data_IF_770435331740
#
_entry.id   IF_770435331740
#
_cell.length_a   1.000
_cell.length_b   1.000
_cell.length_c   1.000
_cell.angle_alpha   90.00
_cell.angle_beta   90.00
_cell.angle_gamma   90.00
#
_symmetry.space_group_name_H-M   'P 1'
#
loop_
_entity.id
_entity.type
_entity.pdbx_description
1 polymer ?
#
# COMPACT_ATOMS: atom_id res chain seq x y z
N UNK A 1 28.14 -31.80 20.18
CA UNK A 1 27.58 -30.70 19.27
C UNK A 1 26.99 -30.44 20.45
N UNK A 2 27.25 -28.88 20.75
CA UNK A 2 26.65 -28.01 21.64
C UNK A 2 24.98 -27.04 21.34
N UNK A 3 24.27 -27.27 22.42
CA UNK A 3 22.83 -26.30 21.83
C UNK A 3 23.88 -24.91 21.20
N UNK A 4 24.62 -24.60 21.60
CA UNK A 4 25.02 -22.82 20.44
C UNK A 4 25.54 -23.61 19.32
N UNK A 5 26.46 -24.41 19.39
CA UNK A 5 27.18 -25.13 17.93
C UNK A 5 25.67 -25.00 17.11
N UNK A 6 24.83 -25.64 17.10
CA UNK A 6 23.31 -25.90 16.91
C UNK A 6 22.77 -24.61 16.54
N UNK A 7 22.22 -24.06 17.35
CA UNK A 7 21.78 -22.51 17.31
C UNK A 7 22.28 -21.24 16.37
N UNK A 8 23.83 -21.52 16.31
CA UNK A 8 24.63 -20.79 15.29
C UNK A 8 24.86 -21.14 14.26
N UNK A 9 25.12 -22.61 13.84
CA UNK A 9 24.61 -23.00 12.63
C UNK A 9 23.38 -22.63 11.53
N UNK A 10 22.27 -22.89 12.67
CA UNK A 10 20.77 -22.52 12.20
C UNK A 10 20.46 -20.93 11.95
N UNK A 11 21.52 -20.16 12.70
CA UNK A 11 20.98 -18.82 12.57
C UNK A 11 22.38 -18.48 11.18
N UNK A 12 23.14 -18.98 11.01
CA UNK A 12 23.96 -18.82 9.65
C UNK A 12 23.38 -19.36 8.12
N UNK A 13 22.27 -20.39 8.45
CA UNK A 13 21.57 -21.30 7.51
C UNK A 13 20.22 -20.36 6.81
N UNK A 14 19.66 -19.58 8.33
CA UNK A 14 18.68 -19.14 8.30
C UNK A 14 18.79 -17.52 7.30
N UNK A 15 20.13 -17.35 7.66
CA UNK A 15 20.79 -15.95 7.53
C UNK A 15 20.15 -15.04 5.89
N UNK A 16 20.08 -16.02 5.18
CA UNK A 16 19.97 -15.87 3.51
C UNK A 16 18.23 -15.42 3.45
N UNK A 17 17.51 -16.67 4.07
CA UNK A 17 16.31 -17.38 4.15
C UNK A 17 14.90 -15.79 4.31
N UNK A 18 15.72 -15.22 5.50
CA UNK A 18 15.06 -13.69 5.95
C UNK A 18 14.79 -12.70 4.92
N UNK A 19 16.44 -12.66 3.90
CA UNK A 19 16.71 -11.65 2.75
C UNK A 19 15.93 -11.72 1.70
N UNK A 20 15.53 -13.46 1.51
CA UNK A 20 14.54 -13.57 0.27
C UNK A 20 13.11 -13.81 0.35
N UNK A 21 13.02 -14.05 1.47
CA UNK A 21 11.57 -13.52 2.21
C UNK A 21 11.06 -11.67 2.55
N UNK A 22 11.94 -11.09 2.49
CA UNK A 22 11.93 -9.79 2.94
C UNK A 22 12.04 -9.17 0.95
N UNK A 23 12.62 -9.60 0.31
CA UNK A 23 12.94 -9.67 -1.05
C UNK A 23 11.19 -9.76 -1.82
N UNK A 24 11.07 -11.09 -1.69
CA UNK A 24 9.69 -11.38 -2.06
C UNK A 24 8.53 -10.48 -1.50
N UNK A 25 8.31 -10.52 -0.09
CA UNK A 25 7.55 -9.66 0.13
C UNK A 25 7.60 -8.25 -0.30
N UNK A 26 8.68 -7.41 -0.88
CA UNK A 26 8.71 -6.32 -0.96
C UNK A 26 8.29 -6.50 -2.77
N UNK A 27 8.56 -7.52 -3.62
CA UNK A 27 8.04 -7.24 -4.83
C UNK A 27 6.60 -7.61 -4.68
N UNK A 28 6.39 -8.86 -4.34
CA UNK A 28 4.74 -9.27 -4.03
C UNK A 28 4.09 -7.55 -3.64
N UNK A 29 4.16 -6.99 -2.77
CA UNK A 29 3.77 -5.39 -2.05
C UNK A 29 3.58 -4.73 -3.66
N UNK A 30 4.78 -4.34 -4.66
CA UNK A 30 4.37 -3.77 -5.69
C UNK A 30 3.46 -4.39 -6.66
N UNK A 31 3.45 -5.56 -6.85
CA UNK A 31 2.58 -6.19 -8.00
C UNK A 31 1.11 -6.24 -7.77
N UNK A 32 1.07 -6.51 -6.18
CA UNK A 32 -0.81 -5.80 -5.03
C UNK A 32 -0.78 -5.05 -5.62
N UNK A 33 -0.37 -3.92 -5.25
CA UNK A 33 -0.59 -2.32 -5.82
C UNK A 33 -0.77 -2.19 -7.27
N UNK A 34 0.24 -2.61 -8.19
CA UNK A 34 -0.45 -2.51 -9.87
C UNK A 34 -1.39 -3.09 -9.89
N UNK A 35 -1.92 -4.50 -9.31
CA UNK A 35 -2.97 -5.44 -10.15
C UNK A 35 -4.14 -4.72 -9.34
N UNK A 36 -3.96 -3.87 -7.95
CA UNK A 36 -5.10 -2.95 -7.46
C UNK A 36 -5.59 -2.09 -8.12
N UNK A 37 -4.60 -1.27 -8.81
CA UNK A 37 -4.92 0.17 -9.54
C UNK A 37 -4.80 -0.54 -11.06
N UNK A 38 -4.60 -1.12 -11.55
CA UNK A 38 -5.56 -1.48 -12.80
C UNK A 38 -6.67 -2.61 -12.99
N UNK A 39 -7.11 -3.26 -11.90
CA UNK A 39 -8.47 -3.76 -11.32
C UNK A 39 -9.46 -2.44 -11.20
N UNK A 40 -9.02 -1.67 -10.52
CA UNK A 40 -10.14 -0.47 -10.06
C UNK A 40 -10.26 0.31 -10.80
N UNK A 41 -9.11 0.61 -12.10
CA UNK A 41 -9.03 1.55 -13.10
C UNK A 41 -10.29 0.73 -14.02
N UNK A 42 -10.07 -0.53 -14.17
CA UNK A 42 -11.02 -1.05 -15.66
C UNK A 42 -12.60 -1.21 -14.29
N UNK A 43 -12.68 -1.45 -13.23
CA UNK A 43 -13.91 -1.76 -13.16
C UNK A 43 -14.70 -0.14 -12.91
N UNK A 44 -14.01 0.86 -12.65
CA UNK A 44 -14.48 2.33 -12.49
C UNK A 44 -14.55 2.95 -13.88
N UNK A 45 -13.71 2.46 -15.12
CA UNK A 45 -14.44 2.55 -16.41
C UNK A 45 -15.69 1.87 -17.26
N UNK A 46 -15.59 1.07 -16.56
CA UNK A 46 -17.07 0.02 -16.60
C UNK A 46 -17.95 0.53 -15.83
N UNK A 47 -18.20 0.75 -14.87
CA UNK A 47 -19.18 1.55 -14.36
C UNK A 47 -19.61 2.86 -15.18
N UNK A 48 -18.52 3.90 -15.27
CA UNK A 48 -18.58 5.09 -15.80
C UNK A 48 -19.00 4.94 -16.97
N UNK A 49 -18.74 4.05 -17.79
CA UNK A 49 -19.42 3.88 -19.19
C UNK A 49 -20.81 3.38 -19.02
N UNK A 50 -21.13 2.08 -18.50
CA UNK A 50 -22.46 1.45 -18.36
C UNK A 50 -23.48 1.52 -17.50
N UNK A 51 -22.99 1.96 -16.39
CA UNK A 51 -23.92 2.51 -15.68
C UNK A 51 -23.79 3.98 -14.73
N UNK A 52 -23.19 4.85 -15.35
CA UNK A 52 -22.56 6.23 -15.22
C UNK A 52 -22.02 6.57 -13.77
N UNK A 53 -22.04 5.19 -13.40
CA UNK A 53 -21.50 5.02 -11.70
C UNK A 53 -20.04 5.33 -11.44
N UNK A 54 -19.78 6.23 -10.34
CA UNK A 54 -18.50 5.82 -10.38
C UNK A 54 -17.89 5.94 -8.85
N UNK A 55 -16.93 4.51 -9.04
CA UNK A 55 -17.08 3.84 -7.82
C UNK A 55 -15.79 4.22 -6.87
N UNK A 56 -16.22 5.66 -6.37
CA UNK A 56 -15.54 6.34 -5.52
C UNK A 56 -14.69 5.54 -3.93
N UNK A 57 -15.63 4.64 -3.69
CA UNK A 57 -15.20 3.69 -2.62
C UNK A 57 -14.04 2.51 -2.69
N UNK A 58 -14.26 2.18 -4.36
CA UNK A 58 -12.90 1.66 -4.65
C UNK A 58 -11.54 2.56 -4.85
N UNK A 59 -11.81 3.78 -5.13
CA UNK A 59 -10.42 4.89 -4.65
C UNK A 59 -10.03 4.88 -3.37
N UNK A 60 -11.30 5.18 -2.64
CA UNK A 60 -10.70 5.47 -1.12
C UNK A 60 -10.18 4.15 -0.51
N UNK A 61 -10.70 3.49 -0.83
CA UNK A 61 -10.04 1.74 -0.47
C UNK A 61 -8.18 1.59 -0.89
N UNK A 62 -8.41 1.78 -2.39
CA UNK A 62 -6.55 2.04 -2.95
C UNK A 62 -6.11 3.31 -2.36
N UNK A 63 -6.02 4.17 -2.07
CA UNK A 63 -5.71 5.53 -1.84
C UNK A 63 -5.35 5.34 -0.40
N UNK A 64 -6.07 4.55 0.74
CA UNK A 64 -5.96 4.40 1.70
C UNK A 64 -4.83 3.29 2.19
N UNK A 65 -4.52 2.51 1.17
CA UNK A 65 -3.81 1.55 0.92
C UNK A 65 -2.40 1.98 0.84
N UNK A 66 -2.44 2.71 -0.19
CA UNK A 66 -1.22 3.40 -0.84
C UNK A 66 -0.60 4.28 0.40
N UNK A 67 -1.45 5.02 1.12
CA UNK A 67 -0.98 6.26 2.21
C UNK A 67 -0.53 5.51 3.54
N UNK A 68 -0.83 4.07 3.60
CA UNK A 68 -0.44 3.21 4.40
C UNK A 68 0.63 2.33 4.46
N UNK A 69 1.13 2.11 3.05
CA UNK A 69 2.27 1.97 2.79
C UNK A 69 3.57 3.17 2.60
N UNK A 70 3.17 4.42 2.29
CA UNK A 70 3.88 5.81 2.41
C UNK A 70 3.96 5.99 3.93
N UNK A 71 3.11 5.62 4.71
CA UNK A 71 3.47 5.68 6.06
C UNK A 71 4.46 4.71 6.63
N UNK A 72 4.70 3.85 6.25
CA UNK A 72 5.06 2.81 6.59
C UNK A 72 6.68 3.23 6.00
N UNK A 73 6.85 3.54 4.80
CA UNK A 73 8.13 3.46 4.36
C UNK A 73 8.76 4.92 4.72
N UNK A 74 7.92 5.98 5.41
CA UNK A 74 8.41 7.33 6.03
C UNK A 74 8.56 6.41 7.20
N UNK A 75 8.39 5.88 8.33
CA UNK A 75 8.47 5.12 9.69
C UNK A 75 10.25 4.47 9.22
N UNK A 76 9.85 3.62 8.20
CA UNK A 76 11.64 2.61 7.91
C UNK A 76 12.69 3.54 7.49
N UNK A 77 12.17 4.74 6.76
CA UNK A 77 13.27 5.66 6.53
C UNK A 77 13.39 6.38 7.44
N UNK A 78 12.86 6.82 8.52
CA UNK A 78 13.41 7.80 9.55
C UNK A 78 14.10 6.48 10.31
N UNK A 79 13.65 5.30 10.84
CA UNK A 79 14.90 4.35 11.63
C UNK A 79 16.38 4.28 10.99
N UNK A 80 16.24 4.47 9.34
CA UNK A 80 18.08 4.38 8.90
C UNK A 80 18.32 5.56 8.38
N UNK A 81 17.97 6.88 9.32
CA UNK A 81 19.04 8.26 9.05
C UNK A 81 18.54 8.66 7.71
N UNK A 82 17.46 8.04 6.88
CA UNK A 82 17.27 9.16 5.95
C UNK A 82 16.01 10.03 5.62
N UNK A 83 16.65 10.57 6.21
CA UNK A 83 15.80 11.93 6.73
C UNK A 83 15.00 12.77 4.93
N UNK A 84 15.71 12.67 3.81
CA UNK A 84 15.47 13.10 2.54
C UNK A 84 14.10 12.29 1.81
N UNK A 85 14.32 10.76 1.89
CA UNK A 85 13.65 10.00 1.44
C UNK A 85 12.01 9.69 2.36
N UNK A 86 12.40 9.77 3.91
CA UNK A 86 11.58 9.75 4.78
C UNK A 86 10.26 11.14 4.57
N UNK A 87 10.73 12.36 3.95
CA UNK A 87 9.98 13.27 3.42
C UNK A 87 9.30 12.76 2.62
N UNK A 88 9.93 12.22 1.91
CA UNK A 88 9.09 12.09 0.11
C UNK A 88 8.05 10.65 0.43
N UNK A 89 8.60 9.94 0.87
CA UNK A 89 7.69 8.79 1.35
C UNK A 89 6.59 9.23 2.49
N UNK A 90 6.63 9.44 3.14
CA UNK A 90 5.20 10.82 4.14
C UNK A 90 4.84 11.81 3.74
N UNK A 91 5.51 12.76 2.79
CA UNK A 91 4.45 13.09 1.73
C UNK A 91 3.69 12.88 0.90
N UNK A 92 3.63 11.96 0.30
CA UNK A 92 3.26 11.04 -0.74
C UNK A 92 2.18 9.79 0.51
N UNK A 93 2.61 9.42 1.39
CA UNK A 93 1.66 9.20 2.31
C UNK A 93 0.76 9.91 2.75
N UNK A 94 0.73 10.92 3.33
CA UNK A 94 -0.28 12.52 3.37
C UNK A 94 -1.22 12.72 2.37
N UNK A 95 -0.46 12.69 1.10
CA UNK A 95 -1.60 13.09 -0.28
C UNK A 95 -2.23 11.90 -0.40
N UNK A 96 -1.57 10.72 -0.62
CA UNK A 96 -2.81 9.48 -0.61
C UNK A 96 -3.91 9.34 0.38
N UNK A 97 -4.17 9.69 1.87
CA UNK A 97 -4.52 9.57 3.07
C UNK A 97 -5.80 10.76 2.41
N UNK A 98 -5.49 12.03 2.13
CA UNK A 98 -5.83 13.22 1.79
C UNK A 98 -6.79 12.92 0.40
N UNK A 99 -6.29 12.26 -0.49
CA UNK A 99 -7.15 11.52 -1.97
C UNK A 99 -8.52 10.37 -1.45
N UNK A 100 -7.54 9.48 -0.16
CA UNK A 100 -8.48 8.40 0.47
C UNK A 100 -9.99 9.24 0.87
N UNK A 101 -9.83 10.77 1.67
CA UNK A 101 -10.54 11.02 2.42
C UNK A 101 -11.17 11.79 1.31
N UNK A 102 -10.88 12.44 0.27
CA UNK A 102 -11.99 13.11 -0.52
C UNK A 102 -13.09 12.20 -1.54
N UNK A 103 -12.29 10.86 -1.97
CA UNK A 103 -12.93 10.29 -2.32
C UNK A 103 -14.12 9.35 -1.31
N UNK A 104 -13.69 9.26 -0.21
CA UNK A 104 -14.92 9.22 1.17
C UNK A 104 -16.36 10.40 0.89
N UNK A 105 -15.49 11.09 1.11
CA UNK A 105 -16.81 12.49 0.95
C UNK A 105 -17.35 12.86 -0.51
N UNK A 106 -16.69 12.02 -1.78
CA UNK A 106 -17.66 11.87 -3.09
C UNK A 106 -18.65 11.07 -2.87
N UNK A 107 -18.28 9.44 -2.07
CA UNK A 107 -19.19 8.90 -1.93
C UNK A 107 -20.54 9.07 -1.46
N UNK A 108 -19.78 9.89 -0.22
CA UNK A 108 -21.12 10.14 0.56
C UNK A 108 -22.32 11.05 0.08
N UNK A 109 -21.39 12.61 -0.60
CA UNK A 109 -22.24 13.04 -1.52
C UNK A 109 -23.25 12.48 -2.72
N UNK A 110 -22.13 11.35 -2.91
CA UNK A 110 -23.32 10.44 -4.06
C UNK A 110 -24.61 9.85 -3.44
N UNK A 111 -24.12 9.25 -2.23
CA UNK A 111 -25.39 8.50 -1.36
C UNK A 111 -26.74 9.29 -0.67
N UNK A 112 -26.25 10.84 -0.47
CA UNK A 112 -27.27 11.99 -0.01
C UNK A 112 -27.91 12.18 -1.46
N UNK A 113 -27.47 12.22 -2.87
CA UNK A 113 -28.15 12.23 -3.96
C UNK A 113 -28.84 11.42 -4.32
N UNK A 114 -28.65 10.00 -3.87
CA UNK A 114 -29.46 9.07 -4.53
C UNK A 114 -29.11 8.78 -5.85
N UNK A 115 -27.04 8.97 -6.25
CA UNK A 115 -27.17 8.43 -7.52
C UNK A 115 -26.44 6.86 -7.10
N UNK A 116 -26.61 6.89 -6.23
CA UNK A 116 -25.97 5.10 -5.45
C UNK A 116 -27.05 4.52 -5.09
#
# INVERSE_FOLDING_TARGET
MTKEEILAKSRNENKGADLAELEIARRSRSIAGAAALLLGTVLNLIGTFYTDYRFHELWAIFFMYAGTQGAIDCIHSLKHGNRKRARGTGLYGVIMLIAAAASVVMFLSALKAGEI
#
